data_IF_000903738213
#
_entry.id   IF_000903738213
#
_cell.length_a   1.000
_cell.length_b   1.000
_cell.length_c   1.000
_cell.angle_alpha   90.00
_cell.angle_beta   90.00
_cell.angle_gamma   90.00
#
_symmetry.space_group_name_H-M   'P 1'
#
loop_
_entity.id
_entity.type
_entity.pdbx_description
1 polymer ?
#
# COMPACT_ATOMS: atom_id res chain seq x y z
N UNK A 1 10.78 -6.48 0.65
CA UNK A 1 10.33 -4.64 0.41
C UNK A 1 11.07 -3.86 -0.60
N UNK A 2 12.35 -3.48 0.34
CA UNK A 2 13.32 -2.27 0.34
C UNK A 2 13.82 -2.78 -1.75
N UNK A 3 14.04 -3.78 -1.87
CA UNK A 3 14.91 -4.11 -2.78
C UNK A 3 13.80 -4.52 -3.92
N UNK A 4 12.09 -4.24 -4.03
CA UNK A 4 11.94 -4.00 -5.04
C UNK A 4 10.92 -2.52 -5.00
N UNK A 5 11.09 -1.77 -3.65
CA UNK A 5 10.64 -0.48 -4.19
C UNK A 5 11.55 0.41 -4.66
N UNK A 6 12.73 -0.29 -4.43
CA UNK A 6 14.65 0.41 -4.99
C UNK A 6 14.19 0.02 -6.99
N UNK A 7 13.78 -1.08 -6.88
CA UNK A 7 13.25 -1.37 -8.43
C UNK A 7 11.98 -0.69 -9.18
N UNK A 8 11.75 0.33 -8.73
CA UNK A 8 10.06 1.30 -9.12
C UNK A 8 9.26 -0.07 -9.21
N UNK A 9 9.02 -0.83 -8.67
CA UNK A 9 7.67 -1.23 -8.33
C UNK A 9 6.84 -0.57 -7.79
N UNK A 10 5.34 0.39 -8.15
CA UNK A 10 4.62 1.13 -7.94
C UNK A 10 3.61 0.63 -6.56
N UNK A 11 3.40 -0.99 -6.62
CA UNK A 11 2.55 -1.87 -6.29
C UNK A 11 3.41 -3.04 -5.31
N UNK A 12 3.22 -3.42 -4.42
CA UNK A 12 3.77 -4.39 -3.95
C UNK A 12 2.86 -5.36 -2.83
N UNK A 13 2.67 -6.15 -3.32
CA UNK A 13 1.95 -7.26 -2.80
C UNK A 13 2.60 -7.90 -1.60
N UNK A 14 1.77 -8.05 -0.79
CA UNK A 14 1.91 -8.65 1.00
C UNK A 14 0.87 -9.77 0.76
N UNK A 15 1.38 -10.87 1.24
CA UNK A 15 0.42 -12.04 1.48
C UNK A 15 0.97 -12.61 2.51
N UNK A 16 0.32 -12.45 3.75
CA UNK A 16 0.43 -12.74 5.02
C UNK A 16 -0.57 -12.88 6.06
N UNK A 17 -0.99 -14.05 6.30
CA UNK A 17 -2.06 -14.66 6.93
C UNK A 17 -1.84 -14.34 8.76
N UNK A 18 -1.12 -13.68 9.34
CA UNK A 18 -0.58 -13.89 10.34
C UNK A 18 -0.31 -11.81 10.93
N UNK A 19 -0.73 -10.72 9.67
CA UNK A 19 -0.42 -9.70 9.76
C UNK A 19 -0.59 -8.71 10.69
N UNK A 20 -1.87 -9.10 11.36
CA UNK A 20 -1.96 -8.32 12.91
C UNK A 20 -1.74 -8.39 13.54
N UNK A 21 -1.27 -10.12 14.11
CA UNK A 21 -0.72 -10.78 15.33
C UNK A 21 0.99 -10.53 15.63
N UNK A 22 1.03 -9.81 13.79
CA UNK A 22 2.72 -9.76 13.42
C UNK A 22 2.96 -8.42 13.71
N UNK A 23 2.01 -7.63 14.24
CA UNK A 23 2.11 -6.00 14.23
C UNK A 23 2.00 -5.65 13.06
N UNK A 24 2.44 -5.83 11.64
CA UNK A 24 2.90 -5.83 9.96
C UNK A 24 1.77 -4.80 9.81
N UNK A 25 0.52 -4.70 10.42
CA UNK A 25 -0.77 -3.32 9.80
C UNK A 25 -0.07 -2.41 10.00
N UNK A 26 1.24 -1.59 11.14
CA UNK A 26 1.61 -0.55 10.96
C UNK A 26 2.38 0.21 9.42
N UNK A 27 2.77 -0.86 8.83
CA UNK A 27 3.74 -0.54 8.03
C UNK A 27 3.64 -1.41 6.39
N UNK A 28 2.01 -1.71 6.34
CA UNK A 28 1.33 -2.22 4.51
C UNK A 28 0.01 -1.13 4.89
N UNK A 29 -0.03 -0.77 3.71
CA UNK A 29 -1.24 0.21 3.42
C UNK A 29 -1.47 0.29 1.91
N UNK A 30 -3.10 -0.23 1.65
CA UNK A 30 -3.86 -0.34 1.90
C UNK A 30 -4.09 -2.02 2.57
N UNK A 31 -4.37 -2.52 3.67
CA UNK A 31 -4.65 -3.92 4.18
C UNK A 31 -6.22 -4.24 3.40
N UNK A 32 -5.69 -5.10 2.66
CA UNK A 32 -6.59 -5.93 1.82
C UNK A 32 -7.37 -7.00 2.77
N UNK A 33 -8.53 -7.79 3.05
CA UNK A 33 -9.02 -8.88 3.81
C UNK A 33 -10.02 -9.27 2.64
N UNK A 34 -9.30 -10.47 2.65
CA UNK A 34 -10.23 -11.76 1.49
C UNK A 34 -11.32 -12.46 3.07
N UNK A 35 -12.53 -12.11 3.14
CA UNK A 35 -13.44 -12.16 4.03
C UNK A 35 -14.41 -13.72 3.34
N UNK A 36 -14.92 -14.64 3.96
CA UNK A 36 -15.58 -15.42 4.04
C UNK A 36 -16.56 -15.75 5.57
N UNK A 37 -17.58 -16.25 5.40
CA UNK A 37 -18.18 -17.32 6.45
C UNK A 37 -17.19 -17.82 7.27
N UNK A 38 -17.62 -18.10 8.58
CA UNK A 38 -17.04 -19.17 8.95
C UNK A 38 -16.85 -20.91 8.61
N UNK A 39 -18.34 -21.12 8.13
CA UNK A 39 -18.74 -22.64 7.66
C UNK A 39 -17.63 -22.63 6.57
N UNK A 40 -18.35 -21.57 5.41
CA UNK A 40 -17.15 -21.76 4.48
C UNK A 40 -15.53 -21.98 4.35
N UNK A 41 -15.04 -21.40 5.34
CA UNK A 41 -13.91 -21.23 5.68
C UNK A 41 -13.86 -22.77 5.99
N UNK A 42 -14.23 -23.02 7.21
CA UNK A 42 -14.20 -24.34 7.59
C UNK A 42 -13.95 -25.92 6.56
N UNK A 43 -15.14 -25.27 5.72
CA UNK A 43 -15.26 -26.61 4.80
C UNK A 43 -14.22 -26.43 3.73
N UNK A 44 -13.76 -25.06 3.52
CA UNK A 44 -12.97 -24.71 2.34
C UNK A 44 -11.45 -25.51 2.96
N UNK A 45 -11.24 -25.54 3.99
CA UNK A 45 -9.50 -25.52 5.07
C UNK A 45 -9.50 -26.94 4.77
N UNK A 46 -10.86 -27.76 5.43
CA UNK A 46 -10.77 -29.39 5.30
C UNK A 46 -10.81 -30.11 3.77
N UNK A 47 -11.15 -29.57 2.79
CA UNK A 47 -11.23 -29.63 1.40
C UNK A 47 -10.08 -29.65 0.97
N UNK A 48 -9.16 -28.55 0.96
CA UNK A 48 -7.59 -28.14 0.41
C UNK A 48 -6.89 -28.65 1.22
N UNK A 49 -6.62 -28.95 2.14
CA UNK A 49 -5.53 -29.79 2.98
C UNK A 49 -5.91 -30.94 3.52
N UNK A 50 -7.26 -31.85 3.00
CA UNK A 50 -7.63 -32.80 3.52
C UNK A 50 -7.28 -33.69 4.98
N UNK A 51 -7.83 -32.38 6.03
CA UNK A 51 -7.59 -32.78 7.33
C UNK A 51 -9.07 -32.84 8.01
N UNK A 52 -9.24 -32.93 9.07
CA UNK A 52 -10.56 -33.76 9.77
C UNK A 52 -11.09 -31.80 10.33
N UNK A 53 -12.46 -32.11 10.25
CA UNK A 53 -12.95 -30.48 10.29
C UNK A 53 -12.25 -30.16 12.28
N UNK A 54 -12.00 -31.09 13.13
CA UNK A 54 -11.49 -30.36 14.22
C UNK A 54 -9.75 -29.94 14.07
N UNK A 55 -9.03 -30.21 13.28
CA UNK A 55 -8.04 -30.25 13.10
C UNK A 55 -8.08 -28.79 12.07
N UNK A 56 -9.06 -28.92 11.06
CA UNK A 56 -9.09 -27.37 10.67
C UNK A 56 -9.48 -26.39 11.64
N UNK A 57 -10.32 -26.55 12.70
CA UNK A 57 -11.33 -25.45 13.63
C UNK A 57 -9.71 -25.13 14.25
N UNK A 58 -9.06 -26.09 14.76
CA UNK A 58 -8.20 -25.69 15.82
C UNK A 58 -7.16 -24.84 14.77
N UNK A 59 -6.86 -24.97 13.80
CA UNK A 59 -6.18 -24.14 13.21
C UNK A 59 -6.48 -22.72 12.67
N UNK A 60 -8.19 -22.51 12.20
CA UNK A 60 -8.62 -21.46 12.75
C UNK A 60 -8.60 -20.73 13.57
N UNK A 61 -8.85 -21.12 15.28
CA UNK A 61 -8.95 -20.56 16.18
C UNK A 61 -7.36 -20.07 16.76
N UNK A 62 -6.79 -20.93 16.39
CA UNK A 62 -5.29 -20.14 16.33
C UNK A 62 -4.37 -18.89 16.49
N UNK A 63 -5.65 -18.32 14.95
CA UNK A 63 -5.32 -17.04 14.51
C UNK A 63 -6.62 -16.03 14.81
N UNK A 64 -6.28 -14.99 15.17
CA UNK A 64 -7.24 -13.77 14.69
C UNK A 64 -8.45 -14.38 14.00
N UNK A 65 -9.87 -14.11 14.29
CA UNK A 65 -10.54 -14.38 13.50
C UNK A 65 -10.71 -13.54 12.41
N UNK A 66 -11.69 -13.98 11.49
CA UNK A 66 -11.66 -13.30 10.17
C UNK A 66 -12.36 -12.26 10.13
N UNK A 67 -13.26 -12.14 11.04
CA UNK A 67 -14.57 -10.72 11.36
C UNK A 67 -13.55 -9.99 11.98
N UNK A 68 -12.13 -9.97 12.98
CA UNK A 68 -11.87 -9.17 13.58
C UNK A 68 -10.89 -7.94 13.15
N UNK A 69 -10.18 -9.29 11.84
CA UNK A 69 -9.48 -8.61 10.80
C UNK A 69 -10.30 -8.07 9.41
N UNK A 70 -11.98 -8.28 9.68
CA UNK A 70 -12.39 -7.34 8.13
C UNK A 70 -12.78 -6.23 8.98
N UNK A 71 -13.20 -5.97 10.07
CA UNK A 71 -13.25 -4.73 11.07
C UNK A 71 -11.71 -3.79 11.31
N UNK A 72 -10.88 -4.18 10.67
CA UNK A 72 -9.51 -3.78 10.69
C UNK A 72 -8.78 -3.54 9.46
N UNK A 73 -9.90 -3.94 8.50
CA UNK A 73 -9.08 -3.59 7.20
C UNK A 73 -9.58 -2.70 6.50
N UNK A 74 -8.49 -1.82 5.22
CA UNK A 74 -9.38 -0.80 4.36
C UNK A 74 -10.00 -1.03 3.69
N UNK A 75 -9.83 -2.13 3.24
CA UNK A 75 -10.12 -3.15 2.03
C UNK A 75 -10.82 -4.62 2.54
N UNK A 76 -12.40 -4.62 1.94
CA UNK A 76 -12.87 -6.33 2.22
C UNK A 76 -12.88 -6.88 1.19
N UNK A 77 -13.20 -8.03 1.03
CA UNK A 77 -13.30 -8.59 -0.54
C UNK A 77 -14.13 -9.92 -0.11
N UNK A 78 -15.40 -9.70 -0.27
CA UNK A 78 -16.69 -11.46 0.15
C UNK A 78 -16.00 -12.59 -0.62
N UNK A 79 -15.82 -13.45 0.01
CA UNK A 79 -15.37 -14.18 -1.05
C UNK A 79 -16.35 -15.35 -0.64
N UNK A 80 -17.74 -14.98 -0.38
CA UNK A 80 -18.79 -16.12 -0.23
C UNK A 80 -19.32 -16.97 -1.24
N UNK A 81 -19.33 -15.65 -2.31
CA UNK A 81 -19.98 -15.46 -3.71
C UNK A 81 -19.67 -16.73 -4.44
N UNK A 82 -19.41 -16.42 -6.00
CA UNK A 82 -18.79 -17.35 -6.76
C UNK A 82 -17.15 -16.64 -7.08
N UNK A 83 -16.79 -17.37 -7.60
CA UNK A 83 -15.13 -16.92 -8.48
C UNK A 83 -14.81 -15.49 -9.18
N UNK A 84 -16.24 -15.64 -9.97
CA UNK A 84 -16.83 -14.85 -11.07
C UNK A 84 -17.05 -13.46 -10.08
N UNK A 85 -17.94 -13.41 -8.74
CA UNK A 85 -18.43 -11.98 -7.99
C UNK A 85 -17.04 -11.65 -7.34
N UNK A 86 -15.41 -12.77 -7.00
CA UNK A 86 -14.29 -12.60 -6.56
C UNK A 86 -13.48 -11.96 -7.29
N UNK A 87 -13.97 -12.09 -8.82
CA UNK A 87 -12.88 -11.68 -9.83
C UNK A 87 -13.70 -10.04 -9.78
N UNK A 88 -14.88 -10.09 -10.24
CA UNK A 88 -14.99 -8.33 -10.21
C UNK A 88 -15.17 -7.35 -9.09
N UNK A 89 -15.13 -7.82 -7.87
CA UNK A 89 -14.71 -6.91 -6.58
C UNK A 89 -12.70 -6.78 -6.41
N UNK A 90 -12.37 -7.94 -6.82
CA UNK A 90 -10.59 -8.10 -7.15
C UNK A 90 -10.52 -6.66 -8.00
N UNK A 91 -10.81 -6.83 -9.20
CA UNK A 91 -10.41 -5.51 -10.60
C UNK A 91 -11.59 -4.55 -10.16
N UNK A 92 -12.00 -4.22 -8.98
CA UNK A 92 -12.57 -2.83 -8.20
C UNK A 92 -11.18 -1.98 -7.29
N UNK A 93 -10.68 -3.39 -6.72
CA UNK A 93 -9.83 -3.39 -5.70
C UNK A 93 -8.44 -2.97 -6.46
N UNK A 94 -8.16 -4.01 -7.33
CA UNK A 94 -6.73 -3.40 -8.21
C UNK A 94 -6.98 -2.39 -8.85
N UNK A 95 -8.46 -1.56 -9.41
CA UNK A 95 -8.56 -0.22 -9.95
C UNK A 95 -8.21 0.88 -8.61
N UNK A 96 -8.79 0.80 -7.65
CA UNK A 96 -8.70 1.81 -6.31
C UNK A 96 -6.99 2.03 -5.93
N UNK A 97 -6.39 0.80 -5.83
CA UNK A 97 -4.50 0.38 -5.44
C UNK A 97 -3.77 1.04 -6.43
N UNK A 98 -4.29 1.27 -7.84
CA UNK A 98 -3.40 1.26 -8.80
C UNK A 98 -3.34 2.77 -9.42
N UNK A 99 -4.59 3.56 -8.45
CA UNK A 99 -4.80 4.78 -8.94
C UNK A 99 -3.91 5.55 -8.60
N UNK A 100 -3.29 6.14 -9.14
CA UNK A 100 -2.21 7.39 -9.83
C UNK A 100 -2.21 8.23 -8.25
N UNK A 101 -1.25 8.56 -7.80
CA UNK A 101 -1.40 9.29 -7.00
C UNK A 101 -1.99 10.40 -6.88
N UNK A 102 -2.46 10.99 -5.84
CA UNK A 102 -3.33 12.92 -6.13
C UNK A 102 -2.01 13.66 -5.42
N UNK A 103 -2.05 14.89 -5.64
CA UNK A 103 -1.14 15.58 -5.91
C UNK A 103 -0.60 16.11 -4.04
N UNK A 104 -1.45 15.65 -3.20
CA UNK A 104 -1.03 15.61 -1.83
C UNK A 104 -0.13 14.46 -1.44
N UNK A 105 -0.64 13.48 -1.77
CA UNK A 105 0.17 12.00 -1.74
C UNK A 105 1.75 12.07 -2.90
N UNK A 106 1.14 12.91 -4.00
CA UNK A 106 2.43 13.18 -4.46
C UNK A 106 3.40 13.80 -4.12
N UNK A 107 2.96 14.58 -3.51
CA UNK A 107 4.08 15.60 -2.74
C UNK A 107 4.77 15.00 -1.16
N UNK A 108 3.75 14.31 -0.60
CA UNK A 108 4.37 13.62 0.82
C UNK A 108 5.29 12.20 -0.49
N UNK A 109 5.18 11.92 -1.32
CA UNK A 109 5.96 10.75 -2.08
C UNK A 109 7.57 11.33 -1.76
N UNK A 110 8.40 10.40 -2.43
CA UNK A 110 10.10 10.66 -2.42
C UNK A 110 10.04 11.38 -3.75
N UNK A 111 9.18 11.27 -4.59
CA UNK A 111 9.45 11.94 -5.91
C UNK A 111 8.97 13.33 -5.51
N UNK A 112 7.73 13.55 -4.92
CA UNK A 112 7.27 14.77 -4.96
C UNK A 112 8.97 15.48 -3.35
N UNK A 113 9.21 14.88 -2.40
CA UNK A 113 10.08 15.59 -1.59
C UNK A 113 11.06 15.88 -2.45
N UNK A 114 12.09 15.44 -3.25
CA UNK A 114 12.78 15.36 -4.08
C UNK A 114 12.55 16.51 -5.37
N UNK A 115 11.60 16.24 -5.79
CA UNK A 115 11.45 17.51 -6.64
C UNK A 115 11.13 18.85 -6.26
N UNK A 116 10.61 19.36 -4.54
CA UNK A 116 10.98 20.43 -3.87
C UNK A 116 11.81 21.17 -3.74
N UNK A 117 13.20 20.01 -2.98
CA UNK A 117 13.90 20.16 -2.65
C UNK A 117 15.05 20.79 -4.11
N UNK A 118 14.75 19.88 -5.00
CA UNK A 118 15.87 20.59 -6.46
C UNK A 118 15.24 21.98 -6.86
N UNK A 119 13.58 22.16 -6.41
CA UNK A 119 12.80 23.56 -7.14
C UNK A 119 13.81 24.35 -5.99
N UNK A 120 14.18 24.15 -4.79
CA UNK A 120 14.67 25.03 -4.07
C UNK A 120 16.31 25.49 -4.31
N UNK A 121 17.06 24.33 -4.77
CA UNK A 121 18.24 24.41 -5.15
C UNK A 121 18.79 24.98 -6.60
N UNK A 122 17.16 25.34 -7.29
CA UNK A 122 17.48 25.95 -8.44
C UNK A 122 17.35 27.37 -8.26
N UNK A 123 15.91 27.50 -7.35
CA UNK A 123 15.71 28.47 -6.51
C UNK A 123 17.00 29.68 -6.42
N UNK A 124 18.00 29.29 -5.13
CA UNK A 124 18.68 29.55 -4.76
C UNK A 124 20.23 30.18 -5.85
N UNK A 125 20.38 28.91 -6.42
CA UNK A 125 21.10 29.23 -7.34
C UNK A 125 20.82 30.61 -8.80
N UNK A 126 19.83 30.57 -9.17
CA UNK A 126 19.01 31.27 -9.95
C UNK A 126 19.16 32.92 -9.13
N UNK A 127 18.93 32.44 -7.78
CA UNK A 127 18.78 34.10 -6.48
C UNK A 127 20.18 34.75 -6.78
N UNK A 128 21.29 33.89 -6.63
CA UNK A 128 23.07 34.37 -6.70
C UNK A 128 23.55 34.65 -7.79
N UNK A 129 22.78 33.78 -8.78
CA UNK A 129 23.90 34.48 -10.43
C UNK A 129 22.94 35.67 -10.34
N UNK A 130 21.32 36.37 -10.55
CA UNK A 130 20.90 37.44 -10.57
C UNK A 130 21.20 38.58 -9.61
N UNK A 131 21.72 38.32 -7.76
CA UNK A 131 22.34 38.90 -7.24
C UNK A 131 23.90 39.53 -7.90
N UNK A 132 24.49 38.69 -8.49
CA UNK A 132 25.93 38.56 -9.27
C UNK A 132 26.28 39.46 -10.07
N UNK A 133 24.93 39.48 -10.67
CA UNK A 133 25.38 40.10 -12.19
C UNK A 133 24.40 42.15 -11.97
N UNK A 134 23.84 42.13 -10.86
CA UNK A 134 23.04 43.09 -10.30
C UNK A 134 24.43 44.14 -9.77
N UNK A 135 25.40 42.97 -9.09
CA UNK A 135 26.33 43.73 -8.37
C UNK A 135 27.46 44.06 -9.42
N UNK A 136 27.49 43.46 -10.68
CA UNK A 136 28.60 43.70 -11.90
C UNK A 136 28.34 44.58 -12.22
N UNK A 137 27.31 45.29 -12.97
CA UNK A 137 26.64 46.02 -13.44
C UNK A 137 26.66 47.47 -12.47
N UNK A 138 26.49 47.67 -11.24
CA UNK A 138 26.36 48.73 -10.49
C UNK A 138 28.34 49.52 -10.05
N UNK A 139 29.22 47.70 -10.66
CA UNK A 139 30.64 48.18 -10.09
C UNK A 139 31.15 48.91 -11.58
N UNK A 140 30.91 48.81 -12.80
CA UNK A 140 31.02 49.33 -13.93
C UNK A 140 30.04 50.84 -14.54
N UNK A 141 29.71 50.96 -13.91
CA UNK A 141 29.14 52.57 -14.28
C UNK A 141 29.11 53.73 -12.98
N UNK A 142 30.47 53.27 -12.27
CA UNK A 142 31.27 54.16 -11.69
C UNK A 142 32.42 54.39 -11.44
#
# INVERSE_FOLDING_TARGET
MLKLWMKGFKVIVLDVPLLFEAKMDKWTKPIIVIWVDPETQLQRLVLRDRTSADVAQNRINAQMSLDLKRTRADIVIDNTGSLEDLKEQFQNVLFEVTKPLTWTEFGLSKQGAASVLISIIVGVLIFRKRRALLASTLTVNY
#
